data_IF_072593985896
#
_entry.id   IF_072593985896
#
_cell.length_a   1.000
_cell.length_b   1.000
_cell.length_c   1.000
_cell.angle_alpha   90.00
_cell.angle_beta   90.00
_cell.angle_gamma   90.00
#
_symmetry.space_group_name_H-M   'P 1'
#
loop_
_entity.id
_entity.type
_entity.pdbx_description
1 polymer ?
#
# COMPACT_ATOMS: atom_id res chain seq x y z
N UNK A 1 -12.41 39.30 24.68
CA UNK A 1 -13.86 39.49 24.57
C UNK A 1 -14.17 38.19 25.69
N UNK A 2 -14.56 38.59 26.69
CA UNK A 2 -15.68 37.62 27.55
C UNK A 2 -16.71 38.51 27.84
N UNK A 3 -17.99 37.85 27.48
CA UNK A 3 -19.13 37.92 27.71
C UNK A 3 -19.72 37.82 29.37
N UNK A 4 -19.06 37.29 30.14
CA UNK A 4 -18.97 37.10 31.55
C UNK A 4 -20.50 36.18 31.51
N UNK A 5 -21.24 35.80 30.82
CA UNK A 5 -22.90 35.35 30.85
C UNK A 5 -23.69 36.68 29.97
N UNK A 6 -23.45 37.82 30.13
CA UNK A 6 -23.83 38.98 29.78
C UNK A 6 -24.48 38.80 28.41
N UNK A 7 -25.25 39.25 27.68
CA UNK A 7 -25.83 39.27 26.37
C UNK A 7 -25.06 40.30 25.72
N UNK A 8 -24.60 40.31 24.37
CA UNK A 8 -23.80 40.80 23.78
C UNK A 8 -23.97 41.30 22.33
N UNK A 9 -24.08 42.23 21.58
CA UNK A 9 -24.65 42.47 20.21
C UNK A 9 -23.64 43.38 19.61
N UNK A 10 -23.58 42.80 18.35
CA UNK A 10 -22.85 43.82 17.12
C UNK A 10 -24.09 44.03 16.36
N UNK A 11 -24.24 45.57 16.10
CA UNK A 11 -25.50 46.13 15.57
C UNK A 11 -25.15 46.10 13.94
N UNK A 12 -26.03 46.27 13.06
CA UNK A 12 -25.98 46.09 12.03
C UNK A 12 -25.31 47.47 11.76
N UNK A 13 -24.23 47.33 10.56
CA UNK A 13 -23.59 49.10 9.97
C UNK A 13 -22.19 48.50 11.18
N UNK A 14 -21.91 47.76 11.97
CA UNK A 14 -21.25 47.72 12.84
C UNK A 14 -20.00 46.40 12.95
N UNK A 15 -18.39 46.84 12.80
CA UNK A 15 -17.70 45.99 12.45
C UNK A 15 -17.23 45.54 14.04
N UNK A 16 -16.23 44.62 14.72
CA UNK A 16 -15.96 44.13 15.42
C UNK A 16 -14.79 42.86 14.52
N UNK A 17 -13.67 43.47 15.26
CA UNK A 17 -12.52 43.03 14.27
C UNK A 17 -11.56 42.64 15.58
N UNK A 18 -10.91 41.04 15.46
CA UNK A 18 -10.31 40.67 16.47
C UNK A 18 -8.73 40.26 15.75
N UNK A 19 -7.87 40.86 16.65
CA UNK A 19 -6.94 41.00 15.78
C UNK A 19 -5.87 39.43 16.24
N UNK A 20 -4.52 39.41 15.75
CA UNK A 20 -4.09 38.34 16.15
C UNK A 20 -4.02 37.79 17.67
N UNK A 21 -3.93 36.85 18.00
CA UNK A 21 -4.12 35.89 19.47
C UNK A 21 -5.09 37.16 20.23
N UNK A 22 -5.75 36.91 19.69
CA UNK A 22 -7.32 37.73 20.32
C UNK A 22 -8.14 36.71 20.51
N UNK A 23 -8.46 36.74 21.98
CA UNK A 23 -9.68 35.39 22.21
C UNK A 23 -10.83 35.98 22.56
N UNK A 24 -11.73 35.00 22.09
CA UNK A 24 -13.08 35.31 22.33
C UNK A 24 -14.08 34.15 23.19
N UNK A 25 -14.69 34.63 24.17
CA UNK A 25 -14.90 33.74 25.37
C UNK A 25 -16.74 33.83 24.91
N UNK A 26 -17.56 32.75 24.78
CA UNK A 26 -19.00 32.47 24.32
C UNK A 26 -19.32 31.72 25.73
N UNK A 27 -19.15 32.34 27.12
CA UNK A 27 -19.33 31.62 28.12
C UNK A 27 -20.39 31.36 29.01
N UNK A 28 -21.52 32.43 27.94
CA UNK A 28 -22.97 32.19 28.32
C UNK A 28 -23.73 33.63 27.73
N UNK A 29 -25.14 33.97 27.88
CA UNK A 29 -25.71 35.15 27.42
C UNK A 29 -26.08 35.32 26.29
N UNK A 30 -26.92 35.53 25.57
CA UNK A 30 -27.48 36.16 23.87
C UNK A 30 -26.60 36.98 23.86
N UNK A 31 -25.40 36.17 22.35
CA UNK A 31 -24.91 36.43 21.75
C UNK A 31 -25.79 37.00 20.01
N UNK A 32 -26.16 38.56 19.94
CA UNK A 32 -27.22 38.82 19.12
C UNK A 32 -26.65 39.41 18.29
N UNK A 33 -25.71 38.84 16.77
CA UNK A 33 -25.07 39.24 15.70
C UNK A 33 -25.55 40.01 14.19
N UNK A 34 -25.92 40.76 14.53
CA UNK A 34 -26.82 41.70 13.05
C UNK A 34 -25.80 42.44 12.36
N UNK A 35 -24.15 42.54 12.95
CA UNK A 35 -22.98 42.94 12.49
C UNK A 35 -22.16 42.15 12.04
N UNK A 36 -20.72 42.24 11.71
CA UNK A 36 -19.36 42.00 11.13
C UNK A 36 -18.66 41.84 12.43
N UNK A 37 -18.65 40.32 12.73
CA UNK A 37 -17.16 39.39 13.41
C UNK A 37 -16.10 39.51 12.49
N UNK A 38 -15.17 40.35 12.72
CA UNK A 38 -13.76 39.54 11.71
C UNK A 38 -12.63 38.91 12.18
N UNK A 39 -12.19 37.95 12.22
CA UNK A 39 -11.36 36.99 13.27
C UNK A 39 -10.36 36.86 12.24
N UNK A 40 -9.06 37.03 13.20
CA UNK A 40 -7.45 36.64 12.39
C UNK A 40 -7.39 35.40 12.60
N UNK A 41 -6.95 34.88 11.82
CA UNK A 41 -6.65 33.78 11.42
C UNK A 41 -5.40 32.62 12.84
N UNK A 42 -4.81 33.42 13.58
CA UNK A 42 -4.62 33.15 15.29
C UNK A 42 -5.20 33.51 16.36
N UNK A 43 -6.08 33.94 15.54
CA UNK A 43 -7.56 34.38 16.80
C UNK A 43 -8.17 32.83 17.27
N UNK A 44 -8.22 32.69 19.05
CA UNK A 44 -9.40 31.94 19.08
C UNK A 44 -10.15 31.95 19.95
N UNK A 45 -11.84 31.15 19.31
CA UNK A 45 -13.13 31.34 19.71
C UNK A 45 -13.31 30.21 20.75
N UNK A 46 -13.43 30.23 21.93
CA UNK A 46 -13.92 29.43 22.59
C UNK A 46 -15.32 28.90 23.75
N UNK A 47 -15.66 28.19 23.20
CA UNK A 47 -16.94 27.53 23.61
C UNK A 47 -17.45 27.19 25.00
N UNK A 48 -17.20 27.77 25.84
CA UNK A 48 -16.90 27.11 27.52
C UNK A 48 -18.48 26.91 27.94
N UNK A 49 -19.75 27.37 27.39
CA UNK A 49 -20.84 27.15 27.93
C UNK A 49 -21.24 25.92 28.47
N UNK A 50 -21.73 25.21 29.17
CA UNK A 50 -22.46 23.62 29.77
C UNK A 50 -23.67 24.12 29.27
N UNK A 51 -24.31 25.28 28.69
CA UNK A 51 -25.54 24.98 27.87
C UNK A 51 -25.21 24.73 26.17
N UNK A 52 -26.18 25.02 25.63
CA UNK A 52 -26.02 24.57 24.17
C UNK A 52 -25.76 26.07 23.42
N UNK A 53 -24.60 25.80 22.23
CA UNK A 53 -24.62 26.90 21.16
C UNK A 53 -24.60 26.48 19.82
N UNK A 54 -24.81 27.71 19.05
CA UNK A 54 -24.47 26.90 17.42
C UNK A 54 -23.85 28.24 17.10
N UNK A 55 -22.78 27.53 16.21
CA UNK A 55 -22.11 28.52 15.73
C UNK A 55 -22.55 29.16 14.70
N UNK A 56 -22.35 30.38 14.11
CA UNK A 56 -22.47 31.07 13.19
C UNK A 56 -21.20 30.92 11.84
N UNK A 57 -21.49 31.16 10.56
CA UNK A 57 -21.06 30.83 9.78
C UNK A 57 -19.60 31.67 9.20
N UNK A 58 -18.53 31.62 9.89
CA UNK A 58 -17.53 32.56 10.16
C UNK A 58 -16.20 31.85 9.22
N UNK A 59 -14.96 32.71 9.37
CA UNK A 59 -13.64 32.45 8.71
C UNK A 59 -13.38 32.15 10.17
N UNK A 60 -12.91 31.36 10.92
CA UNK A 60 -12.61 31.44 12.71
C UNK A 60 -10.88 31.08 12.33
N UNK A 61 -10.29 31.59 13.10
CA UNK A 61 -8.44 31.34 13.33
C UNK A 61 -8.65 29.31 14.09
N UNK A 62 -8.79 29.97 15.23
CA UNK A 62 -9.40 28.53 16.30
C UNK A 62 -10.53 28.11 16.72
N UNK A 63 -10.78 27.33 17.26
CA UNK A 63 -11.92 26.96 17.94
C UNK A 63 -11.43 25.71 19.19
N UNK A 64 -11.98 26.30 20.20
CA UNK A 64 -11.91 25.14 21.36
C UNK A 64 -13.18 24.89 21.60
N UNK A 65 -13.85 23.89 21.99
CA UNK A 65 -14.81 23.66 22.66
C UNK A 65 -15.14 22.70 24.20
N UNK A 66 -15.72 23.68 24.88
CA UNK A 66 -15.72 22.58 26.15
C UNK A 66 -16.78 22.79 26.91
N UNK A 67 -17.70 21.67 26.50
CA UNK A 67 -19.06 22.19 27.46
C UNK A 67 -20.29 22.18 26.30
N UNK A 68 -21.34 21.78 26.96
CA UNK A 68 -22.87 21.97 26.34
C UNK A 68 -22.87 20.86 24.93
N UNK A 69 -24.05 21.31 24.08
CA UNK A 69 -23.93 20.57 22.71
C UNK A 69 -23.41 21.71 21.81
N UNK A 70 -22.46 22.02 20.87
CA UNK A 70 -22.30 22.30 19.87
C UNK A 70 -22.61 22.12 18.87
N UNK A 71 -23.69 23.10 18.01
CA UNK A 71 -24.23 22.67 16.49
C UNK A 71 -23.73 23.92 15.55
N UNK A 72 -23.73 23.81 14.34
CA UNK A 72 -23.44 24.27 13.12
C UNK A 72 -24.72 24.62 12.05
N UNK A 73 -24.89 26.60 12.24
CA UNK A 73 -25.72 27.29 11.43
C UNK A 73 -25.63 27.13 9.85
N UNK A 74 -24.45 27.21 9.58
CA UNK A 74 -23.68 26.63 7.99
C UNK A 74 -22.54 25.98 8.14
N UNK A 75 -21.47 26.22 6.73
CA UNK A 75 -20.22 25.79 6.23
C UNK A 75 -19.18 26.30 7.62
N UNK A 76 -18.43 25.73 7.89
CA UNK A 76 -17.32 25.76 8.94
C UNK A 76 -16.24 25.86 8.30
N UNK A 77 -15.55 26.89 9.02
CA UNK A 77 -13.93 27.26 8.09
C UNK A 77 -13.20 27.12 9.35
N UNK A 78 -12.38 26.63 10.15
CA UNK A 78 -11.18 26.67 10.43
C UNK A 78 -9.91 27.44 10.18
N UNK A 79 -9.12 28.26 9.61
CA UNK A 79 -7.83 28.44 9.50
C UNK A 79 -6.93 27.58 10.05
N UNK A 80 -7.14 27.12 11.39
CA UNK A 80 -6.21 26.61 12.40
C UNK A 80 -6.83 25.06 12.59
N UNK A 81 -7.41 24.69 14.20
CA UNK A 81 -7.31 23.79 14.87
C UNK A 81 -8.78 24.13 15.15
N UNK A 82 -10.09 23.23 15.11
CA UNK A 82 -10.83 22.93 15.95
C UNK A 82 -10.38 21.34 16.71
N UNK A 83 -10.94 22.20 18.18
CA UNK A 83 -10.71 21.49 19.11
C UNK A 83 -11.78 21.48 20.28
N UNK A 84 -12.09 19.77 20.73
CA UNK A 84 -12.97 19.56 21.35
C UNK A 84 -12.63 18.77 22.24
N UNK A 85 -12.66 19.72 23.71
CA UNK A 85 -12.30 19.43 25.05
C UNK A 85 -13.56 18.34 25.62
N UNK A 86 -14.99 19.01 25.72
CA UNK A 86 -15.25 18.02 25.98
C UNK A 86 -17.21 18.91 25.02
N UNK A 87 -18.28 18.04 25.57
CA UNK A 87 -19.65 17.88 25.00
C UNK A 87 -19.83 17.75 23.57
N UNK A 88 -21.18 17.55 22.86
CA UNK A 88 -21.32 16.92 22.03
C UNK A 88 -20.92 18.02 20.80
N UNK A 89 -20.69 17.22 19.70
CA UNK A 89 -20.69 18.54 18.27
C UNK A 89 -21.81 17.39 17.62
N UNK A 90 -22.55 18.32 17.10
CA UNK A 90 -23.24 18.18 16.11
C UNK A 90 -23.05 18.73 14.43
N UNK A 91 -22.81 17.80 14.07
CA UNK A 91 -22.22 18.06 12.62
C UNK A 91 -23.02 17.74 11.40
N UNK A 92 -23.61 18.80 11.13
CA UNK A 92 -24.53 18.75 9.88
C UNK A 92 -24.25 19.38 8.88
N UNK A 93 -23.15 19.93 8.96
CA UNK A 93 -22.56 21.08 7.51
C UNK A 93 -21.14 20.40 7.56
N UNK A 94 -20.44 21.38 5.96
CA UNK A 94 -18.99 21.33 5.71
C UNK A 94 -18.24 21.36 6.54
N UNK A 95 -17.19 20.90 6.83
CA UNK A 95 -16.04 21.65 7.59
C UNK A 95 -14.91 21.68 6.68
N UNK A 96 -14.06 22.24 6.59
CA UNK A 96 -12.69 22.76 6.35
C UNK A 96 -12.09 23.60 7.67
N UNK A 97 -11.07 22.73 8.22
CA UNK A 97 -10.17 23.06 8.82
C UNK A 97 -8.75 22.53 8.79
N UNK A 98 -7.90 23.44 9.37
CA UNK A 98 -6.34 23.29 9.42
C UNK A 98 -5.97 21.70 9.76
N UNK A 99 -7.02 21.34 11.19
CA UNK A 99 -6.60 20.18 12.00
C UNK A 99 -7.82 20.42 12.84
N UNK A 100 -8.40 18.72 13.41
CA UNK A 100 -8.93 18.33 14.16
C UNK A 100 -8.39 17.99 15.39
N UNK A 101 -8.67 18.18 16.63
CA UNK A 101 -8.24 17.64 18.04
C UNK A 101 -9.18 17.34 18.96
N UNK A 102 -9.58 16.16 19.45
CA UNK A 102 -10.90 15.33 19.62
C UNK A 102 -10.65 14.52 20.75
N UNK A 103 -10.89 15.43 22.36
CA UNK A 103 -10.67 14.62 23.18
C UNK A 103 -11.83 13.75 24.51
N UNK A 104 -12.62 13.93 24.06
CA UNK A 104 -13.78 13.64 25.25
C UNK A 104 -15.60 13.55 23.98
N UNK A 105 -16.52 13.39 24.64
CA UNK A 105 -18.16 13.20 24.37
C UNK A 105 -17.58 12.97 22.64
N UNK A 106 -19.14 12.42 21.96
CA UNK A 106 -19.10 12.45 20.58
C UNK A 106 -19.29 13.79 19.64
N UNK A 107 -19.13 13.20 18.30
CA UNK A 107 -19.22 13.54 17.07
C UNK A 107 -20.91 13.29 16.82
N UNK A 108 -22.04 13.71 16.77
CA UNK A 108 -23.62 13.33 16.90
C UNK A 108 -24.13 14.02 15.79
N UNK A 109 -24.77 12.68 14.84
CA UNK A 109 -25.81 13.15 14.09
C UNK A 109 -25.88 12.19 12.46
N UNK A 110 -25.69 12.43 11.76
CA UNK A 110 -25.89 11.42 10.41
C UNK A 110 -24.57 12.87 9.40
N UNK A 111 -23.35 12.37 10.04
CA UNK A 111 -22.60 13.83 8.97
C UNK A 111 -22.57 13.20 7.68
N UNK A 112 -23.09 14.24 6.81
CA UNK A 112 -22.88 13.27 5.26
C UNK A 112 -21.77 14.71 4.32
N UNK A 113 -21.60 15.57 5.12
CA UNK A 113 -21.24 16.72 4.43
C UNK A 113 -19.90 16.96 3.47
N UNK A 114 -19.32 17.59 3.11
CA UNK A 114 -17.59 17.71 2.91
C UNK A 114 -16.99 18.13 3.99
N UNK A 115 -15.73 16.83 4.19
CA UNK A 115 -15.11 17.55 5.20
C UNK A 115 -13.24 17.52 4.72
N UNK A 116 -12.93 18.49 4.75
CA UNK A 116 -11.51 18.84 4.19
C UNK A 116 -10.35 18.92 5.21
N UNK A 117 -9.49 18.28 5.80
CA UNK A 117 -8.84 18.70 6.83
C UNK A 117 -7.46 18.85 5.96
N UNK A 118 -6.35 19.82 6.61
CA UNK A 118 -5.39 20.00 6.04
C UNK A 118 -4.13 19.66 6.89
N UNK A 119 -3.33 19.65 6.57
CA UNK A 119 -2.00 19.17 6.81
C UNK A 119 -1.48 19.21 8.49
N UNK A 120 -2.71 20.16 9.17
CA UNK A 120 -2.49 19.74 10.79
C UNK A 120 -3.20 18.84 11.29
N UNK A 121 -3.80 17.80 10.19
CA UNK A 121 -3.90 16.37 10.99
C UNK A 121 -5.56 15.97 11.51
N UNK A 122 -5.38 15.07 12.18
CA UNK A 122 -6.55 14.47 13.31
C UNK A 122 -5.72 14.30 14.10
N UNK A 123 -6.38 14.36 15.63
CA UNK A 123 -5.61 13.39 16.99
C UNK A 123 -7.17 13.32 17.85
N UNK A 124 -7.15 11.95 17.81
CA UNK A 124 -8.27 11.79 18.76
C UNK A 124 -7.54 11.19 20.12
N UNK A 125 -8.17 11.82 21.34
CA UNK A 125 -7.55 10.90 22.77
C UNK A 125 -8.65 10.77 23.39
N UNK A 126 -9.53 10.61 22.95
CA UNK A 126 -10.66 9.95 23.79
C UNK A 126 -11.99 10.49 23.11
N UNK A 127 -13.52 9.72 24.03
CA UNK A 127 -14.74 9.99 23.12
C UNK A 127 -14.71 9.03 21.97
N UNK A 128 -16.08 9.30 21.21
CA UNK A 128 -16.11 8.85 20.17
C UNK A 128 -16.11 9.68 18.64
N UNK A 129 -15.28 9.78 18.18
CA UNK A 129 -14.96 10.39 16.68
C UNK A 129 -16.16 9.58 15.88
N UNK A 130 -16.96 10.47 15.24
CA UNK A 130 -18.00 10.01 14.27
C UNK A 130 -17.60 10.45 12.41
N UNK A 131 -16.91 9.51 11.71
CA UNK A 131 -16.23 10.51 9.71
C UNK A 131 -17.26 10.74 9.36
N UNK A 132 -17.46 11.71 8.58
CA UNK A 132 -18.54 12.02 7.54
C UNK A 132 -18.59 10.82 6.41
N UNK A 133 -19.67 10.49 6.11
CA UNK A 133 -20.04 9.90 5.38
C UNK A 133 -19.56 10.48 3.69
N UNK A 134 -20.08 11.48 3.42
CA UNK A 134 -19.15 12.54 2.27
C UNK A 134 -18.15 12.43 2.46
N UNK A 135 -17.49 13.50 1.00
CA UNK A 135 -16.29 13.63 0.83
C UNK A 135 -15.74 13.77 1.79
N UNK A 136 -13.85 13.25 2.34
CA UNK A 136 -13.50 13.38 3.83
C UNK A 136 -11.88 12.86 3.36
N UNK A 137 -11.15 14.51 2.88
CA UNK A 137 -9.93 14.57 2.64
C UNK A 137 -9.36 14.61 3.84
N UNK A 138 -7.80 14.40 4.31
CA UNK A 138 -6.88 14.38 5.03
C UNK A 138 -5.77 14.57 4.49
N UNK A 139 -4.87 15.77 4.79
CA UNK A 139 -4.05 15.96 4.36
C UNK A 139 -2.78 15.89 5.14
N UNK A 140 -2.97 16.12 6.31
CA UNK A 140 -1.96 15.85 7.52
C UNK A 140 -2.43 14.32 8.31
N UNK A 141 -1.58 14.08 9.16
CA UNK A 141 -1.78 12.57 9.93
C UNK A 141 -3.12 12.41 10.30
N UNK A 142 -3.24 10.50 10.66
CA UNK A 142 -4.28 10.19 11.13
C UNK A 142 -3.61 9.45 12.92
N UNK A 143 -4.39 10.40 14.14
CA UNK A 143 -3.72 9.32 15.20
C UNK A 143 -4.98 9.48 15.99
N UNK A 144 -5.03 8.74 16.59
CA UNK A 144 -5.79 7.71 17.44
C UNK A 144 -5.11 7.42 18.62
N UNK A 145 -5.07 8.16 19.68
CA UNK A 145 -4.41 7.89 20.79
C UNK A 145 -5.43 7.18 22.14
N UNK A 146 -6.86 7.28 21.89
CA UNK A 146 -7.61 6.83 22.82
C UNK A 146 -9.48 7.01 22.08
N UNK A 147 -10.06 6.73 22.75
CA UNK A 147 -11.50 6.57 22.57
C UNK A 147 -11.89 5.54 21.22
N UNK A 148 -12.79 6.12 20.55
CA UNK A 148 -13.39 4.95 19.47
C UNK A 148 -13.55 5.99 18.20
N UNK A 149 -13.53 5.24 17.04
CA UNK A 149 -13.86 5.47 15.72
C UNK A 149 -15.24 5.30 15.35
N UNK A 150 -16.15 6.08 15.45
CA UNK A 150 -17.14 5.51 14.43
C UNK A 150 -17.59 5.43 12.71
N UNK A 151 -16.92 4.62 12.30
CA UNK A 151 -16.43 5.12 10.15
C UNK A 151 -17.86 4.52 10.03
N UNK A 152 -18.97 3.85 10.62
CA UNK A 152 -19.77 3.08 9.80
C UNK A 152 -20.32 3.15 8.52
N UNK A 153 -20.07 3.77 7.73
CA UNK A 153 -19.98 3.60 5.94
C UNK A 153 -18.46 4.97 5.21
N UNK A 154 -17.90 5.62 6.08
CA UNK A 154 -16.74 6.47 5.37
C UNK A 154 -15.81 6.20 4.95
N UNK A 155 -15.54 7.33 4.21
CA UNK A 155 -13.96 6.95 3.50
C UNK A 155 -13.04 7.53 3.91
N UNK A 156 -12.21 7.59 4.20
CA UNK A 156 -10.95 8.51 4.48
C UNK A 156 -9.71 8.91 3.72
N UNK A 157 -9.54 9.85 2.72
CA UNK A 157 -9.19 9.97 1.57
C UNK A 157 -7.75 10.76 2.17
N UNK A 158 -6.39 10.15 2.32
CA UNK A 158 -5.60 10.98 2.80
C UNK A 158 -4.88 11.41 1.21
N UNK A 159 -5.01 12.63 1.14
CA UNK A 159 -5.03 13.51 0.03
C UNK A 159 -3.58 14.83 0.35
N UNK A 160 -2.88 14.11 1.52
CA UNK A 160 -1.47 15.43 1.60
C UNK A 160 -0.26 15.59 0.35
N UNK A 161 0.85 15.76 0.46
CA UNK A 161 1.69 16.45 -0.28
C UNK A 161 2.78 15.84 0.57
N UNK A 162 3.06 15.87 1.75
CA UNK A 162 4.01 15.56 2.41
C UNK A 162 3.78 14.20 2.50
N UNK A 163 4.71 12.83 3.75
CA UNK A 163 4.30 11.52 4.60
C UNK A 163 3.18 12.16 5.24
N UNK A 164 2.48 10.90 4.92
CA UNK A 164 1.17 10.88 6.06
C UNK A 164 1.08 9.60 7.08
N UNK A 165 1.17 9.76 8.16
CA UNK A 165 1.12 8.55 8.92
C UNK A 165 -0.26 8.35 9.74
N UNK A 166 -1.15 6.97 9.55
CA UNK A 166 -2.19 6.18 10.21
C UNK A 166 -1.56 5.80 11.99
N UNK A 167 -2.22 6.03 12.66
CA UNK A 167 -1.75 5.46 13.58
C UNK A 167 -3.24 5.30 14.26
N UNK A 168 -4.28 4.04 14.38
CA UNK A 168 -5.73 3.76 14.30
C UNK A 168 -5.66 3.16 15.73
N UNK A 169 -4.94 2.88 16.54
CA UNK A 169 -4.92 2.63 18.02
C UNK A 169 -5.81 1.27 17.95
N UNK A 170 -5.61 0.03 17.08
CA UNK A 170 -6.90 -1.11 16.54
C UNK A 170 -8.28 -0.73 16.52
N UNK A 171 -8.34 0.31 16.41
CA UNK A 171 -9.91 1.28 15.53
C UNK A 171 -10.07 1.16 13.64
N UNK A 172 -10.97 -0.15 13.78
CA UNK A 172 -11.00 -0.66 12.11
C UNK A 172 -11.78 0.45 11.46
N UNK A 173 -10.86 1.05 10.26
CA UNK A 173 -11.72 1.59 9.45
C UNK A 173 -12.59 1.58 8.51
N UNK A 174 -13.62 2.25 8.15
CA UNK A 174 -14.48 1.63 7.38
C UNK A 174 -13.91 1.58 5.64
N UNK A 175 -13.68 2.58 5.21
CA UNK A 175 -12.81 2.64 4.11
C UNK A 175 -11.28 3.70 4.41
N UNK A 176 -10.86 3.26 3.10
CA UNK A 176 -9.55 4.03 3.04
C UNK A 176 -9.10 4.51 1.52
N UNK A 177 -8.81 5.95 1.25
CA UNK A 177 -8.38 6.05 -0.01
C UNK A 177 -7.15 6.88 0.19
N UNK A 178 -6.01 6.47 -1.17
CA UNK A 178 -4.84 6.57 -0.75
C UNK A 178 -4.19 7.45 -1.90
N UNK A 179 -4.65 8.80 -2.17
CA UNK A 179 -4.63 9.76 -3.37
C UNK A 179 -3.61 11.02 -3.44
N UNK A 180 -2.60 10.61 -2.44
CA UNK A 180 -1.36 11.14 -2.05
C UNK A 180 -0.46 10.99 -2.88
N UNK A 181 -0.42 11.03 -4.05
CA UNK A 181 0.92 10.46 -5.47
C UNK A 181 2.03 11.57 -5.26
N UNK A 182 2.47 12.49 -4.18
CA UNK A 182 3.75 13.05 -4.23
C UNK A 182 4.79 11.98 -2.81
N UNK A 183 4.07 11.65 -2.02
CA UNK A 183 4.97 10.99 -0.66
C UNK A 183 4.02 9.75 -0.18
N UNK A 184 4.64 8.92 0.75
CA UNK A 184 4.19 7.41 1.18
C UNK A 184 3.08 8.09 2.18
N UNK A 185 1.73 7.37 2.60
CA UNK A 185 0.73 7.30 3.21
C UNK A 185 1.36 5.33 4.12
N UNK A 186 1.69 5.75 5.41
CA UNK A 186 2.10 4.70 6.27
C UNK A 186 1.25 4.42 7.45
N UNK A 187 0.94 3.13 7.79
CA UNK A 187 0.37 3.09 8.72
C UNK A 187 2.12 2.63 10.29
N UNK A 188 1.54 3.25 11.32
CA UNK A 188 2.57 2.88 12.56
C UNK A 188 2.00 1.80 13.69
N UNK A 189 0.84 1.60 13.29
CA UNK A 189 0.33 0.39 14.56
C UNK A 189 -0.72 -0.75 13.54
N UNK A 190 -0.96 -1.57 13.89
CA UNK A 190 -1.84 -2.61 13.43
C UNK A 190 -3.19 -1.80 12.74
N UNK A 191 -3.15 -1.93 11.49
CA UNK A 191 -4.35 -1.51 10.54
C UNK A 191 -5.62 -2.46 10.37
N UNK A 192 -6.87 -2.07 10.48
CA UNK A 192 -7.73 -3.21 9.95
C UNK A 192 -8.80 -2.12 9.32
N UNK A 193 -9.63 -3.28 8.81
CA UNK A 193 -10.60 -2.47 7.88
C UNK A 193 -11.92 -3.15 7.73
N UNK A 194 -13.50 -2.60 8.17
CA UNK A 194 -14.39 -3.48 7.79
C UNK A 194 -14.22 -4.62 6.64
N UNK A 195 -15.19 -5.25 7.00
CA UNK A 195 -15.39 -6.40 5.94
C UNK A 195 -15.85 -5.87 4.35
N UNK A 196 -16.82 -4.73 4.68
CA UNK A 196 -17.74 -4.30 3.84
C UNK A 196 -16.70 -3.07 3.12
N UNK A 197 -15.78 -2.79 3.59
CA UNK A 197 -14.63 -1.57 3.30
C UNK A 197 -13.93 -2.13 1.87
N UNK A 198 -13.07 -0.49 1.31
CA UNK A 198 -12.27 -0.81 0.51
C UNK A 198 -11.01 0.13 0.45
N UNK A 199 -9.72 -0.46 0.46
CA UNK A 199 -9.00 0.17 0.22
C UNK A 199 -8.41 0.71 -1.01
N UNK A 200 -8.67 1.97 -1.51
CA UNK A 200 -8.14 2.26 -2.62
C UNK A 200 -6.62 2.95 -2.77
N UNK A 201 -5.77 2.38 -3.74
CA UNK A 201 -4.67 3.10 -3.97
C UNK A 201 -4.20 3.53 -4.94
N UNK A 202 -4.59 5.10 -5.41
CA UNK A 202 -4.72 5.73 -6.91
C UNK A 202 -3.18 5.73 -7.70
N UNK A 203 -3.25 5.68 -8.48
CA UNK A 203 -2.11 5.66 -9.90
C UNK A 203 -0.94 6.56 -9.34
N UNK A 204 0.35 6.21 -9.61
CA UNK A 204 1.34 6.53 -8.65
C UNK A 204 1.31 6.94 -7.25
N UNK A 205 0.33 6.27 -6.34
CA UNK A 205 0.77 6.62 -4.55
C UNK A 205 1.39 5.58 -4.08
N UNK A 206 1.33 5.64 -2.92
CA UNK A 206 2.01 4.45 -2.22
C UNK A 206 1.73 4.62 -0.85
N UNK A 207 1.10 3.07 -0.48
CA UNK A 207 0.71 2.93 0.86
C UNK A 207 1.59 1.45 1.50
N UNK A 208 1.84 2.00 2.59
CA UNK A 208 2.90 0.93 3.00
C UNK A 208 2.75 0.80 4.51
N UNK A 209 2.98 -0.48 4.77
CA UNK A 209 2.63 -0.78 5.98
C UNK A 209 3.78 -1.01 6.95
N UNK A 210 4.98 -0.57 6.28
CA UNK A 210 6.31 -0.04 7.45
C UNK A 210 6.05 -1.32 8.77
N UNK A 211 6.26 -2.82 8.61
CA UNK A 211 6.05 -3.77 9.24
C UNK A 211 5.12 -4.42 10.08
N UNK A 212 3.85 -3.23 9.97
CA UNK A 212 2.98 -3.17 10.81
C UNK A 212 1.93 -4.20 10.19
N UNK A 213 0.97 -4.98 11.67
CA UNK A 213 0.27 -5.79 10.74
C UNK A 213 -0.87 -5.15 10.09
N UNK A 214 -1.79 -5.71 9.15
CA UNK A 214 -2.46 -5.33 8.61
C UNK A 214 -3.63 -6.71 7.95
N UNK A 215 -5.16 -5.77 8.72
CA UNK A 215 -6.06 -7.18 7.94
C UNK A 215 -6.95 -6.29 7.55
N UNK A 216 -7.46 -6.88 6.26
CA UNK A 216 -8.38 -6.01 5.25
C UNK A 216 -10.07 -6.76 5.51
N UNK A 217 -10.00 -7.97 7.05
CA UNK A 217 -10.72 -8.61 6.90
C UNK A 217 -12.06 -8.91 6.27
N UNK A 218 -11.27 -9.65 4.62
CA UNK A 218 -11.89 -9.25 3.74
C UNK A 218 -12.80 -8.63 2.98
N UNK A 219 -12.20 -7.69 3.32
CA UNK A 219 -12.22 -6.15 2.73
C UNK A 219 -12.00 -6.23 0.59
N UNK A 220 -12.61 -5.34 0.61
CA UNK A 220 -11.60 -5.15 -0.82
C UNK A 220 -10.42 -4.34 -1.22
N UNK A 221 -9.09 -4.57 -2.15
CA UNK A 221 -8.19 -3.54 -2.13
C UNK A 221 -8.18 -3.35 -3.55
N UNK A 222 -8.29 -2.12 -3.81
CA UNK A 222 -8.24 -1.54 -5.18
C UNK A 222 -6.96 -0.79 -5.20
N UNK A 223 -5.40 -1.74 -6.36
CA UNK A 223 -4.36 -1.25 -6.30
C UNK A 223 -4.21 -0.45 -7.20
N UNK A 224 -4.14 0.75 -7.89
CA UNK A 224 -3.49 1.38 -8.99
C UNK A 224 -2.39 1.93 -8.71
N UNK A 225 -1.69 1.66 -7.32
CA UNK A 225 -0.47 2.36 -7.28
C UNK A 225 0.68 1.50 -6.96
N UNK A 226 0.77 1.62 -5.78
CA UNK A 226 1.74 0.76 -4.73
C UNK A 226 1.29 0.09 -3.36
N UNK A 227 1.37 -0.99 -3.05
CA UNK A 227 1.45 -1.48 -2.17
C UNK A 227 2.43 -2.01 -1.35
N UNK A 228 3.20 -1.42 -0.40
CA UNK A 228 4.65 -1.52 0.18
C UNK A 228 4.93 -2.50 1.42
N UNK A 229 5.28 -3.19 1.64
CA UNK A 229 5.46 -4.27 2.68
C UNK A 229 7.20 -4.80 2.73
N UNK A 230 7.13 -5.09 3.86
CA UNK A 230 8.11 -5.81 4.73
C UNK A 230 8.34 -7.09 3.89
N UNK A 231 6.97 -8.19 4.07
CA UNK A 231 6.75 -9.08 3.76
C UNK A 231 6.91 -10.50 4.72
N UNK A 232 7.29 -10.02 5.73
CA UNK A 232 7.30 -11.10 7.09
C UNK A 232 6.28 -10.20 7.64
N UNK A 233 5.06 -9.37 7.77
CA UNK A 233 4.15 -9.26 8.70
C UNK A 233 2.85 -10.08 8.39
N UNK A 234 2.28 -9.78 9.81
CA UNK A 234 1.13 -10.52 9.89
C UNK A 234 -0.08 -10.14 9.22
N UNK A 235 -0.51 -10.53 8.22
CA UNK A 235 -1.65 -10.16 7.71
C UNK A 235 -3.09 -11.09 7.97
N UNK A 236 -3.90 -10.38 8.51
CA UNK A 236 -5.30 -10.89 8.86
C UNK A 236 -5.00 -12.09 9.23
N UNK A 237 -6.40 -12.68 9.95
CA UNK A 237 -6.60 -14.26 10.12
C UNK A 237 -6.69 -15.33 8.57
N UNK A 238 -6.61 -14.73 7.36
CA UNK A 238 -6.83 -15.09 6.36
C UNK A 238 -5.83 -15.23 5.47
N UNK A 239 -6.12 -15.53 4.15
CA UNK A 239 -5.19 -15.23 3.39
C UNK A 239 -4.96 -14.20 2.40
N UNK A 240 -4.45 -12.91 2.56
CA UNK A 240 -3.89 -11.80 1.92
C UNK A 240 -3.99 -12.04 0.09
N UNK A 241 -5.03 -11.14 -0.43
CA UNK A 241 -4.66 -10.78 -1.83
C UNK A 241 -4.51 -9.19 -2.35
N UNK A 242 -3.55 -8.99 -2.93
CA UNK A 242 -2.88 -7.63 -3.25
C UNK A 242 -2.63 -7.70 -4.57
N UNK A 243 -3.80 -6.76 -5.60
CA UNK A 243 -4.05 -6.95 -6.85
C UNK A 243 -2.97 -6.04 -7.38
N UNK A 244 -2.41 -5.79 -8.54
CA UNK A 244 -1.41 -4.40 -9.02
C UNK A 244 -0.14 -4.92 -8.19
N UNK A 245 0.57 -3.48 -8.22
CA UNK A 245 1.95 -3.62 -7.75
C UNK A 245 2.37 -3.81 -6.45
N UNK A 246 2.85 -5.06 -5.92
CA UNK A 246 3.62 -5.20 -4.65
C UNK A 246 5.12 -4.70 -4.24
N UNK A 247 4.99 -4.20 -3.42
CA UNK A 247 6.98 -3.79 -3.61
C UNK A 247 7.19 -4.21 -1.56
N UNK A 248 7.88 -4.91 -1.93
CA UNK A 248 8.80 -5.43 -0.65
C UNK A 248 9.86 -4.89 -0.89
N UNK A 249 10.01 -4.21 0.24
CA UNK A 249 11.09 -3.45 1.12
C UNK A 249 10.99 -3.83 2.72
N UNK A 250 12.82 -4.45 3.31
CA UNK A 250 12.63 -5.26 4.85
C UNK A 250 14.30 -4.23 4.65
N UNK A 251 13.94 -3.21 5.88
CA UNK A 251 15.76 -3.08 6.34
C UNK A 251 16.52 -3.82 7.11
N UNK A 252 15.49 -4.95 7.26
CA UNK A 252 16.19 -6.17 8.19
C UNK A 252 16.44 -7.15 7.42
N UNK A 253 15.93 -7.38 6.08
CA UNK A 253 15.63 -8.22 5.45
C UNK A 253 14.23 -9.46 5.55
N UNK A 254 13.92 -9.99 5.15
CA UNK A 254 12.62 -10.84 5.57
C UNK A 254 12.81 -12.32 5.00
N UNK A 255 11.78 -13.11 5.80
CA UNK A 255 11.00 -14.26 5.38
C UNK A 255 10.30 -14.04 5.01
N UNK A 256 9.62 -13.92 3.48
CA UNK A 256 8.75 -13.64 2.98
C UNK A 256 7.27 -14.85 3.90
N UNK A 257 6.38 -14.14 4.32
CA UNK A 257 5.12 -15.03 5.51
C UNK A 257 4.01 -15.86 4.98
N UNK A 258 3.13 -16.59 5.47
CA UNK A 258 2.62 -17.98 4.89
C UNK A 258 1.43 -17.31 5.04
N UNK A 259 0.82 -16.21 4.48
CA UNK A 259 -0.26 -15.68 4.74
C UNK A 259 -0.72 -14.75 2.98
N UNK A 260 0.18 -15.11 2.39
CA UNK A 260 -0.14 -14.01 0.93
C UNK A 260 -0.91 -15.18 0.22
N UNK A 261 -2.02 -15.25 -0.85
CA UNK A 261 -2.70 -16.01 -1.54
C UNK A 261 -3.29 -15.11 -2.79
N UNK A 262 -2.61 -14.26 -3.17
CA UNK A 262 -2.26 -13.51 -4.73
C UNK A 262 -1.45 -12.08 -4.40
N UNK A 263 -0.64 -12.50 -5.43
CA UNK A 263 0.43 -10.65 -5.85
C UNK A 263 0.09 -11.08 -7.03
N UNK A 264 -0.41 -9.66 -7.65
CA UNK A 264 -0.01 -9.68 -9.25
C UNK A 264 1.41 -9.08 -9.10
N UNK A 265 2.20 -8.12 -9.70
CA UNK A 265 2.81 -7.89 -9.87
C UNK A 265 4.21 -7.54 -8.46
N UNK A 266 5.00 -8.05 -8.47
CA UNK A 266 6.20 -7.96 -7.14
C UNK A 266 7.47 -7.81 -7.34
N UNK A 267 8.25 -6.52 -6.96
CA UNK A 267 9.14 -5.92 -6.99
C UNK A 267 10.04 -6.14 -5.65
N UNK A 268 11.02 -6.81 -5.69
CA UNK A 268 11.93 -6.67 -4.02
C UNK A 268 12.82 -5.50 -4.95
N UNK A 269 13.23 -4.95 -3.16
CA UNK A 269 13.69 -3.82 -3.25
C UNK A 269 14.21 -3.63 -1.98
N UNK A 270 15.87 -3.86 -1.71
CA UNK A 270 16.17 -3.44 -0.99
C UNK A 270 18.00 -3.73 -0.74
N UNK A 271 18.54 -3.03 -1.26
CA UNK A 271 20.01 -2.87 -1.62
C UNK A 271 20.64 -3.77 -0.51
N UNK A 272 21.39 -4.53 -0.48
CA UNK A 272 22.44 -5.30 0.78
C UNK A 272 21.09 -6.50 1.46
N UNK A 273 20.06 -6.32 1.32
CA UNK A 273 19.61 -7.32 2.13
C UNK A 273 18.89 -8.60 1.62
N UNK A 274 18.80 -9.75 2.18
CA UNK A 274 18.08 -10.96 0.83
C UNK A 274 16.64 -11.20 1.85
N UNK A 275 15.81 -11.30 0.74
CA UNK A 275 14.48 -11.88 0.53
C UNK A 275 14.40 -13.34 0.67
N UNK A 276 13.92 -14.36 1.51
CA UNK A 276 13.83 -15.63 1.59
C UNK A 276 12.51 -16.02 1.62
N UNK A 277 11.97 -16.57 0.58
CA UNK A 277 10.82 -18.08 0.53
C UNK A 277 10.75 -18.04 2.31
N UNK A 278 9.21 -18.15 2.76
CA UNK A 278 8.92 -18.93 3.85
C UNK A 278 8.43 -20.15 3.39
N UNK A 279 7.73 -19.80 2.66
CA UNK A 279 6.95 -21.18 1.86
C UNK A 279 6.75 -21.02 0.46
N UNK A 280 6.39 -22.44 -0.60
CA UNK A 280 6.36 -22.64 -1.62
C UNK A 280 5.14 -21.24 -2.69
N UNK A 281 5.97 -20.03 -3.21
CA UNK A 281 5.69 -19.31 -3.69
C UNK A 281 4.56 -19.57 -5.12
N UNK A 282 3.34 -20.00 -4.90
CA UNK A 282 2.44 -20.06 -6.00
C UNK A 282 1.11 -19.06 -6.31
N UNK A 283 1.41 -18.18 -5.36
CA UNK A 283 0.64 -16.59 -5.34
C UNK A 283 1.00 -15.65 -6.37
N UNK A 284 2.30 -15.60 -6.67
CA UNK A 284 2.37 -14.74 -7.40
C UNK A 284 2.37 -14.67 -9.06
N UNK A 285 1.15 -13.99 -9.69
CA UNK A 285 0.56 -14.11 -10.86
C UNK A 285 1.56 -13.38 -11.71
N UNK A 286 1.63 -12.32 -11.45
CA UNK A 286 2.45 -11.16 -12.21
C UNK A 286 4.05 -11.26 -12.68
N UNK A 287 4.53 -10.02 -12.72
CA UNK A 287 6.03 -9.67 -13.34
C UNK A 287 6.47 -9.54 -11.58
N UNK A 288 7.69 -10.09 -11.80
CA UNK A 288 8.86 -10.24 -10.57
C UNK A 288 10.10 -9.37 -11.13
N UNK A 289 10.17 -8.29 -10.25
CA UNK A 289 11.45 -7.69 -10.38
C UNK A 289 12.34 -7.28 -9.18
N UNK A 290 13.75 -7.96 -9.33
CA UNK A 290 14.73 -7.94 -8.24
C UNK A 290 15.24 -6.80 -8.43
N UNK A 291 15.31 -6.08 -7.44
CA UNK A 291 16.48 -4.38 -7.80
C UNK A 291 18.22 -4.91 -7.65
N UNK A 292 18.84 -3.93 -8.03
CA UNK A 292 20.11 -3.80 -7.83
C UNK A 292 20.87 -3.85 -6.11
N UNK A 293 21.71 -4.81 -5.89
CA UNK A 293 21.83 -5.10 -4.59
C UNK A 293 21.05 -5.60 -3.98
N UNK A 294 19.61 -6.22 -4.20
CA UNK A 294 18.86 -6.83 -3.39
C UNK A 294 19.18 -8.33 -4.49
N UNK A 295 18.95 -9.54 -3.28
CA UNK A 295 19.35 -10.37 -3.10
C UNK A 295 17.82 -11.63 -3.20
N UNK A 296 17.18 -12.32 -3.83
CA UNK A 296 16.13 -13.08 -3.40
C UNK A 296 16.76 -14.80 -3.34
N UNK A 297 16.28 -15.32 -2.30
CA UNK A 297 16.60 -16.85 -1.86
C UNK A 297 15.36 -17.66 -2.13
N UNK A 298 15.22 -18.53 -2.67
CA UNK A 298 14.14 -19.44 -2.74
C UNK A 298 14.29 -20.23 -1.76
N UNK A 299 15.24 -20.24 -1.13
CA UNK A 299 15.50 -21.71 0.39
C UNK A 299 15.52 -22.49 -0.19
N UNK A 300 14.32 -24.29 0.11
CA UNK A 300 14.04 -25.17 -0.17
C UNK A 300 12.29 -25.31 -0.68
N UNK A 301 12.36 -23.92 -0.78
CA UNK A 301 10.50 -23.76 -1.27
C UNK A 301 10.82 -23.08 -3.13
N UNK A 302 9.88 -24.18 -3.17
CA UNK A 302 9.24 -23.62 -4.91
C UNK A 302 8.84 -22.11 -5.60
N UNK A 303 8.80 -21.73 -6.74
CA UNK A 303 8.11 -20.83 -7.21
C UNK A 303 7.51 -21.36 -8.33
N UNK A 304 6.06 -20.72 -8.82
CA UNK A 304 5.50 -20.85 -10.11
C UNK A 304 5.59 -19.65 -10.37
N UNK A 305 5.95 -19.25 -12.12
CA UNK A 305 6.09 -18.43 -12.81
C UNK A 305 4.54 -18.35 -14.03
N UNK A 306 4.15 -17.71 -13.64
CA UNK A 306 2.90 -17.79 -14.36
C UNK A 306 2.96 -17.19 -15.71
N UNK A 307 2.07 -17.85 -16.90
CA UNK A 307 2.11 -17.60 -18.00
C UNK A 307 2.45 -16.43 -18.79
N UNK A 308 3.26 -16.02 -19.53
CA UNK A 308 3.47 -15.10 -19.95
C UNK A 308 4.01 -13.71 -19.01
N UNK A 309 4.77 -14.44 -18.47
CA UNK A 309 5.05 -12.94 -17.49
C UNK A 309 7.21 -13.49 -17.44
N UNK A 310 7.31 -12.54 -16.64
CA UNK A 310 8.39 -11.62 -16.06
C UNK A 310 9.26 -12.00 -15.43
N UNK A 311 10.46 -12.49 -15.34
CA UNK A 311 11.68 -12.05 -14.18
C UNK A 311 12.68 -10.91 -14.59
N UNK A 312 12.42 -10.16 -13.97
CA UNK A 312 14.18 -9.04 -13.84
C UNK A 312 14.44 -9.32 -12.75
N UNK A 313 15.69 -10.02 -12.69
CA UNK A 313 16.78 -9.83 -12.07
C UNK A 313 17.74 -9.06 -12.33
N UNK A 314 17.83 -7.60 -11.51
CA UNK A 314 19.17 -6.77 -11.43
C UNK A 314 19.89 -6.71 -10.41
N UNK A 315 19.57 -7.96 -9.53
CA UNK A 315 20.11 -8.24 -8.09
C UNK A 315 21.02 -9.23 -8.24
N UNK A 316 21.09 -10.11 -6.67
CA UNK A 316 21.33 -11.30 -7.28
C UNK A 316 20.11 -12.58 -6.48
N UNK A 317 19.91 -13.16 -7.97
CA UNK A 317 19.30 -14.86 -7.46
C UNK A 317 20.26 -15.84 -6.84
N UNK A 318 20.16 -16.27 -5.47
CA UNK A 318 20.61 -17.52 -5.31
C UNK A 318 21.08 -18.80 -5.98
N UNK A 319 21.68 -19.39 -5.96
CA UNK A 319 21.42 -21.41 -5.68
C UNK A 319 20.69 -21.68 -4.72
N UNK A 320 18.94 -21.84 -4.86
CA UNK A 320 18.28 -21.92 -3.96
C UNK A 320 18.83 -23.88 -3.47
N UNK A 321 18.03 -23.67 -1.65
CA UNK A 321 18.16 -25.09 -0.85
C UNK A 321 17.82 -26.11 -1.70
N UNK A 322 18.34 -27.44 -1.05
CA UNK A 322 17.72 -28.44 -2.01
C UNK A 322 16.77 -28.99 -1.82
N UNK A 323 15.88 -29.24 -2.84
CA UNK A 323 14.44 -29.67 -2.67
C UNK A 323 13.14 -28.33 -3.40
N UNK A 324 13.45 -27.45 -3.47
CA UNK A 324 12.99 -25.92 -4.82
C UNK A 324 12.87 -26.59 -5.96
N UNK A 325 11.78 -26.20 -6.56
CA UNK A 325 11.78 -26.31 -7.88
C UNK A 325 11.31 -24.76 -8.74
N UNK A 326 11.97 -24.31 -9.45
CA UNK A 326 11.30 -22.94 -9.94
C UNK A 326 10.35 -23.67 -11.24
N UNK A 327 8.58 -23.78 -11.12
CA UNK A 327 8.18 -23.81 -12.38
C UNK A 327 7.82 -22.58 -13.42
N UNK A 328 7.67 -23.11 -14.71
CA UNK A 328 6.71 -22.17 -15.55
C UNK A 328 5.58 -23.05 -16.13
N UNK A 329 4.48 -22.07 -15.54
CA UNK A 329 2.98 -22.64 -16.02
C UNK A 329 2.88 -22.11 -17.31
N UNK A 330 3.74 -21.43 -18.09
CA UNK A 330 3.50 -21.65 -19.48
C UNK A 330 4.67 -20.91 -20.21
N UNK A 331 4.73 -19.31 -20.81
CA UNK A 331 5.54 -18.94 -21.58
C UNK A 331 6.51 -17.92 -20.14
N UNK A 332 7.65 -18.12 -20.25
CA UNK A 332 8.05 -16.72 -19.48
C UNK A 332 9.68 -16.40 -19.68
N UNK A 333 9.92 -15.29 -19.48
CA UNK A 333 11.41 -14.42 -19.38
C UNK A 333 11.74 -14.10 -18.52
N UNK A 334 13.35 -14.20 -18.66
CA UNK A 334 13.88 -14.09 -17.53
C UNK A 334 15.03 -13.21 -18.11
N UNK A 335 15.23 -11.89 -17.52
CA UNK A 335 16.04 -11.17 -18.25
C UNK A 335 16.89 -10.65 -16.96
N UNK A 336 18.00 -9.72 -17.22
CA UNK A 336 18.98 -8.71 -16.33
C UNK A 336 20.09 -9.91 -15.65
N UNK A 337 20.59 -10.28 -14.70
CA UNK A 337 21.46 -10.67 -14.49
C UNK A 337 20.97 -12.47 -14.53
N UNK A 338 22.38 -13.18 -14.44
CA UNK A 338 22.26 -14.93 -14.27
C UNK A 338 21.42 -15.38 -13.17
N UNK A 339 20.48 -16.22 -13.10
CA UNK A 339 19.77 -16.72 -11.83
C UNK A 339 20.34 -18.28 -12.02
N UNK A 340 20.01 -18.42 -10.99
CA UNK A 340 20.46 -19.88 -10.02
C UNK A 340 19.30 -20.52 -9.58
N UNK A 341 18.82 -21.98 -9.99
CA UNK A 341 17.99 -22.91 -9.55
C UNK A 341 18.26 -24.13 -9.05
N UNK A 342 17.35 -24.58 -7.92
CA UNK A 342 17.94 -26.28 -7.63
C UNK A 342 17.42 -27.06 -9.04
N UNK A 343 15.87 -27.18 -9.14
CA UNK A 343 15.60 -27.53 -9.74
C UNK A 343 14.77 -26.74 -10.77
N UNK A 344 15.04 -26.52 -12.57
CA UNK A 344 13.80 -26.15 -13.15
C UNK A 344 13.38 -26.96 -13.95
N UNK A 345 11.86 -26.41 -14.44
CA UNK A 345 10.76 -27.11 -14.93
C UNK A 345 9.94 -26.11 -16.07
N UNK A 346 9.78 -26.50 -17.03
CA UNK A 346 9.11 -26.06 -17.88
C UNK A 346 8.62 -27.42 -18.15
N UNK A 347 7.52 -27.89 -18.19
CA UNK A 347 6.43 -28.50 -18.95
C UNK A 347 5.30 -28.20 -20.09
N UNK A 348 5.42 -27.50 -20.89
CA UNK A 348 4.33 -26.56 -21.05
C UNK A 348 4.77 -26.35 -23.01
N UNK A 349 4.38 -27.45 -23.54
CA UNK A 349 3.77 -27.49 -24.77
C UNK A 349 3.38 -26.05 -25.62
N UNK A 350 3.93 -25.93 -26.63
CA UNK A 350 3.63 -24.65 -27.21
C UNK A 350 3.76 -23.40 -26.64
N UNK A 351 4.84 -23.12 -25.71
CA UNK A 351 5.18 -22.14 -24.84
C UNK A 351 6.69 -21.83 -25.03
N UNK A 352 7.09 -20.27 -25.19
CA UNK A 352 8.40 -19.90 -24.77
C UNK A 352 8.81 -19.51 -23.94
N UNK A 353 10.01 -20.01 -23.39
CA UNK A 353 10.78 -19.74 -22.39
C UNK A 353 11.99 -18.65 -22.91
N UNK A 354 11.86 -17.78 -22.35
CA UNK A 354 12.97 -16.63 -23.20
C UNK A 354 14.43 -16.40 -22.16
N UNK A 355 15.87 -16.57 -22.38
CA UNK A 355 16.68 -15.62 -21.49
C UNK A 355 17.44 -15.02 -21.90
N UNK A 356 17.90 -14.37 -21.12
CA UNK A 356 18.85 -12.87 -21.36
C UNK A 356 20.25 -13.99 -21.70
N UNK A 357 20.58 -13.00 -23.40
CA UNK A 357 21.58 -13.75 -23.77
C UNK A 357 23.02 -12.90 -23.13
N UNK A 358 24.02 -13.77 -23.54
CA UNK A 358 25.29 -13.40 -22.74
C UNK A 358 25.24 -14.11 -20.62
N UNK A 359 24.41 -14.01 -20.72
CA UNK A 359 24.41 -14.84 -18.78
C UNK A 359 23.99 -16.19 -19.20
N UNK A 360 23.97 -16.56 -17.71
CA UNK A 360 24.46 -17.85 -17.51
C UNK A 360 23.18 -18.05 -16.34
N UNK A 361 22.53 -19.50 -16.21
CA UNK A 361 21.38 -19.77 -15.69
C UNK A 361 22.09 -21.15 -15.40
N UNK A 362 22.40 -21.22 -13.84
CA UNK A 362 22.92 -22.50 -13.20
C UNK A 362 21.50 -22.99 -12.90
N UNK A 363 21.68 -24.38 -13.05
CA UNK A 363 20.56 -25.32 -12.74
C UNK A 363 21.55 -26.45 -11.23
N UNK A 364 20.94 -26.72 -10.38
CA UNK A 364 22.33 -27.56 -9.56
C UNK A 364 22.11 -28.93 -9.27
N UNK A 365 20.04 -29.26 -9.80
CA UNK A 365 19.65 -30.59 -9.83
C UNK A 365 19.06 -31.26 -10.66
N UNK A 366 17.90 -30.81 -10.95
CA UNK A 366 17.09 -31.54 -12.11
C UNK A 366 16.56 -30.20 -13.46
N UNK A 367 17.08 -30.79 -14.41
CA UNK A 367 16.56 -29.75 -15.76
C UNK A 367 15.20 -30.61 -16.41
N UNK A 368 14.37 -29.90 -16.41
CA UNK A 368 13.17 -30.32 -17.05
C UNK A 368 12.49 -29.47 -18.16
N UNK A 369 12.57 -30.26 -19.57
CA UNK A 369 12.30 -29.52 -20.45
C UNK A 369 11.44 -30.15 -21.22
N UNK A 370 10.02 -29.67 -21.43
CA UNK A 370 9.14 -31.15 -22.09
C UNK A 370 8.07 -30.00 -23.14
N UNK A 371 8.14 -30.19 -24.16
CA UNK A 371 6.95 -30.05 -24.96
C UNK A 371 6.01 -31.14 -25.40
N UNK A 372 5.95 -31.01 -26.70
CA UNK A 372 4.54 -32.24 -27.43
C UNK A 372 5.20 -32.21 -29.06
N UNK A 373 4.92 -32.90 -29.37
CA UNK A 373 5.70 -33.83 -30.78
C UNK A 373 4.35 -32.48 -32.18
N UNK A 374 5.00 -31.85 -32.67
CA UNK A 374 4.20 -30.85 -33.74
C UNK A 374 4.33 -29.43 -32.76
N UNK A 375 4.20 -29.11 -30.92
CA UNK A 375 3.74 -28.94 -30.55
C UNK A 375 5.06 -28.04 -29.70
N UNK A 376 6.38 -28.55 -29.94
CA UNK A 376 7.26 -27.99 -29.44
C UNK A 376 7.83 -26.97 -28.33
N UNK A 377 8.12 -27.09 -26.74
CA UNK A 377 8.61 -26.03 -26.32
C UNK A 377 9.54 -25.45 -26.99
N UNK A 378 9.75 -24.12 -26.64
CA UNK A 378 10.33 -23.10 -27.78
C UNK A 378 11.59 -22.30 -26.51
N UNK A 379 12.92 -22.87 -26.62
CA UNK A 379 13.84 -22.65 -25.96
C UNK A 379 14.87 -21.52 -26.26
N UNK A 380 14.96 -20.38 -25.88
CA UNK A 380 15.75 -19.12 -26.96
C UNK A 380 16.04 -17.78 -25.70
N UNK A 381 17.29 -17.15 -26.68
CA UNK A 381 18.00 -15.96 -26.41
C UNK A 381 17.03 -14.77 -26.80
N UNK A 382 16.67 -13.58 -25.89
CA UNK A 382 15.92 -12.71 -25.68
C UNK A 382 16.11 -12.07 -27.21
N UNK A 383 17.19 -11.88 -27.81
CA UNK A 383 17.50 -11.70 -29.01
C UNK A 383 17.77 -12.32 -30.51
N UNK A 384 17.73 -13.59 -30.14
CA UNK A 384 18.06 -14.60 -31.10
C UNK A 384 19.73 -14.11 -31.87
N UNK A 385 20.69 -13.56 -31.16
CA UNK A 385 21.93 -13.18 -31.32
C UNK A 385 22.93 -13.11 -30.41
N UNK A 386 22.83 -13.13 -29.15
CA UNK A 386 23.74 -13.21 -27.68
C UNK A 386 22.78 -14.52 -27.47
N UNK A 387 24.13 -15.72 -26.89
CA UNK A 387 23.92 -16.88 -26.62
C UNK A 387 23.40 -16.53 -25.33
N UNK A 388 22.59 -17.18 -24.24
CA UNK A 388 22.77 -17.62 -23.06
C UNK A 388 22.89 -18.74 -22.80
N UNK A 389 23.55 -19.22 -21.66
CA UNK A 389 23.80 -20.52 -21.12
C UNK A 389 22.94 -21.36 -19.80
N UNK A 390 22.84 -22.37 -20.02
CA UNK A 390 22.32 -23.40 -19.23
C UNK A 390 23.15 -24.10 -18.64
N UNK A 391 23.72 -24.07 -17.58
CA UNK A 391 24.96 -24.50 -17.07
C UNK A 391 24.30 -25.62 -15.64
N UNK A 392 23.96 -26.73 -16.28
CA UNK A 392 23.27 -27.82 -15.64
C UNK A 392 24.33 -28.83 -14.71
N UNK A 393 24.48 -28.78 -13.64
CA UNK A 393 25.98 -29.51 -12.87
C UNK A 393 25.87 -30.57 -13.16
N UNK A 394 27.31 -31.48 -12.84
CA UNK A 394 27.53 -33.20 -13.02
C UNK A 394 26.50 -33.48 -11.99
N UNK A 395 26.02 -34.71 -12.60
CA UNK A 395 25.51 -35.59 -11.92
C UNK A 395 23.56 -35.43 -11.65
N UNK A 396 23.29 -34.44 -12.61
CA UNK A 396 22.00 -34.38 -12.55
C UNK A 396 20.99 -35.20 -13.47
N UNK A 397 19.56 -35.24 -13.05
CA UNK A 397 18.81 -35.71 -13.82
C UNK A 397 18.70 -34.75 -14.95
N UNK A 398 18.42 -35.20 -16.60
CA UNK A 398 17.69 -34.44 -17.32
C UNK A 398 16.39 -35.13 -18.16
N UNK A 399 15.68 -33.84 -18.25
CA UNK A 399 14.39 -34.73 -19.10
C UNK A 399 14.18 -33.71 -19.82
N UNK A 400 14.52 -33.89 -20.99
CA UNK A 400 14.56 -32.78 -22.10
C UNK A 400 14.06 -33.51 -23.26
N UNK A 401 12.14 -33.03 -23.41
CA UNK A 401 11.91 -33.60 -24.91
C UNK A 401 10.87 -32.95 -25.80
N UNK A 402 10.98 -33.04 -26.98
CA UNK A 402 10.05 -31.62 -27.66
C UNK A 402 10.28 -30.79 -27.55
N UNK A 403 11.36 -30.55 -27.47
CA UNK A 403 12.43 -29.25 -27.63
C UNK A 403 13.16 -28.28 -28.75
N UNK A 404 12.77 -27.26 -29.02
CA UNK A 404 13.42 -26.87 -30.55
C UNK A 404 13.96 -25.30 -29.43
N UNK A 405 15.60 -25.11 -30.04
CA UNK A 405 16.52 -24.27 -28.99
C UNK A 405 17.16 -23.38 -29.94
N UNK A 406 17.11 -22.01 -29.62
CA UNK A 406 18.03 -20.73 -30.58
C UNK A 406 18.93 -20.22 -29.48
N UNK A 407 20.00 -20.54 -30.01
CA UNK A 407 20.51 -19.16 -28.82
C UNK A 407 20.99 -19.28 -27.45
N UNK A 408 20.60 -20.58 -27.01
CA UNK A 408 20.86 -21.32 -25.50
C UNK A 408 21.48 -22.49 -25.56
N UNK A 409 22.98 -22.13 -25.15
CA UNK A 409 23.84 -23.62 -24.99
C UNK A 409 23.89 -23.91 -23.52
N UNK A 410 24.24 -25.41 -23.78
CA UNK A 410 25.23 -25.49 -22.29
C UNK A 410 26.36 -25.53 -22.16
N UNK A 411 27.38 -26.00 -21.58
CA UNK A 411 28.79 -25.87 -21.42
C UNK A 411 29.22 -27.18 -21.73
N UNK A 412 30.75 -27.17 -22.02
CA UNK A 412 31.43 -27.97 -22.34
C UNK A 412 32.00 -28.83 -21.34
N UNK A 413 31.60 -29.02 -20.46
CA UNK A 413 31.73 -29.93 -18.73
C UNK A 413 30.13 -29.95 -18.45
N UNK A 414 29.06 -29.97 -19.27
CA UNK A 414 27.35 -30.21 -18.58
C UNK A 414 26.91 -29.72 -20.27
N UNK A 415 26.83 -30.74 -21.21
CA UNK A 415 25.92 -31.11 -22.42
C UNK A 415 24.38 -31.14 -21.78
N UNK A 416 23.48 -30.84 -22.61
CA UNK A 416 22.23 -31.45 -22.80
C UNK A 416 21.84 -32.14 -23.52
N UNK A 417 21.37 -32.99 -22.58
CA UNK A 417 20.63 -34.75 -23.51
C UNK A 417 19.41 -33.97 -23.72
N UNK A 418 19.02 -33.93 -25.22
CA UNK A 418 17.49 -34.18 -25.59
C UNK A 418 17.47 -34.83 -26.53
N UNK A 419 15.77 -35.49 -26.25
CA UNK A 419 15.08 -36.33 -27.42
C UNK A 419 13.46 -35.68 -27.86
N UNK A 420 13.78 -36.18 -29.59
CA UNK A 420 12.50 -35.71 -30.51
C UNK A 420 13.26 -34.02 -30.46
N UNK A 421 14.39 -33.41 -30.64
CA UNK A 421 14.69 -31.74 -30.08
C UNK A 421 15.57 -31.34 -31.15
N UNK A 422 15.87 -30.36 -31.57
CA UNK A 422 16.45 -30.12 -32.42
C UNK A 422 16.62 -28.41 -32.06
N UNK A 423 18.00 -28.01 -32.89
CA UNK A 423 18.74 -26.84 -32.85
C UNK A 423 18.45 -25.80 -34.01
N UNK A 424 17.51 -24.72 -34.25
CA UNK A 424 16.53 -23.65 -34.77
C UNK A 424 17.65 -23.81 -35.90
N UNK A 425 19.31 -23.30 -35.38
CA UNK A 425 20.32 -22.73 -35.78
C UNK A 425 21.39 -23.91 -36.28
N UNK A 426 21.27 -24.69 -35.80
CA UNK A 426 22.26 -25.80 -36.04
C UNK A 426 24.19 -25.41 -35.37
N UNK A 427 23.89 -24.29 -34.83
CA UNK A 427 25.12 -23.44 -34.40
C UNK A 427 25.35 -24.07 -32.75
N UNK A 428 24.43 -24.77 -32.20
CA UNK A 428 24.87 -24.86 -30.35
C UNK A 428 25.64 -26.34 -30.46
N UNK A 429 26.46 -26.19 -29.20
CA UNK A 429 27.67 -26.55 -29.44
C UNK A 429 27.56 -27.94 -28.44
N UNK A 430 26.50 -27.63 -27.37
CA UNK A 430 26.65 -28.74 -26.25
C UNK A 430 25.16 -29.11 -25.88
N UNK A 431 24.46 -29.24 -26.87
CA UNK A 431 23.45 -29.94 -27.29
C UNK A 431 23.63 -31.46 -27.96
N UNK A 432 23.43 -32.62 -27.29
CA UNK A 432 23.22 -33.88 -27.24
C UNK A 432 22.08 -34.17 -28.11
N UNK A 433 21.53 -33.94 -29.44
CA UNK A 433 20.09 -33.90 -29.94
C UNK A 433 20.26 -35.57 -30.02
N UNK A 434 19.21 -36.54 -30.13
CA UNK A 434 19.06 -37.72 -30.14
C UNK A 434 18.50 -38.17 -31.42
#
# INVERSE_FOLDING_TARGET
LDAGGEAFTISAGKTLTMAAASVVIKSGGTWTRTGTLTLNATSKVLYTTGANSTMTPEVYGHIEHNGGTLSQDGALTVAGTFRNTSGNFVASQDITANGIEWTADAVTGSPAQTWDIGTGGITIDGGTFKATTGTFTLAGDWTLNGGTLNATTSTVDFDGTAAQTITSNSNAFYSAAVSNTTATVSIADKFEFDASGTLTIDASATFATEGSEFDDNGGTITNNGTFEIHGDETFTTGILSIPGNTKVVDPAGCILTTHLGGLENVTFDQSGQTFTFGEDIDYITGDIIVTVGTTVDMDIRSLTVANSKTIRNNGTWTAPGSGSTLTCAGSATFVGEGMNFYDFSANVASSTITFQGTKIYTVANNLNLVGGDGTELYVRSHDNVATAIISNTPGNTQTVDYVRVEEVDGTAANHITATNSWDVTGSLSFWDFG
#
